data_IF_813229420929
#
_entry.id   IF_813229420929
#
_cell.length_a   1.000
_cell.length_b   1.000
_cell.length_c   1.000
_cell.angle_alpha   90.00
_cell.angle_beta   90.00
_cell.angle_gamma   90.00
#
_symmetry.space_group_name_H-M   'P 1'
#
loop_
_entity.id
_entity.type
_entity.pdbx_description
1 polymer ?
#
# COMPACT_ATOMS: atom_id res chain seq x y z
N UNK A 1 2.33 -12.81 -13.12
CA UNK A 1 2.69 -11.68 -12.38
C UNK A 1 1.26 -11.56 -11.36
N UNK A 2 1.56 -11.32 -10.11
CA UNK A 2 0.18 -11.09 -9.35
C UNK A 2 -0.15 -9.32 -9.25
N UNK A 3 -0.97 -8.85 -9.20
CA UNK A 3 -1.05 -7.61 -8.78
C UNK A 3 -1.56 -7.38 -7.59
N UNK A 4 -1.56 -6.13 -6.93
CA UNK A 4 -2.28 -6.16 -5.80
C UNK A 4 -2.42 -4.82 -5.11
N UNK A 5 -3.95 -4.27 -4.39
CA UNK A 5 -4.45 -3.06 -4.35
C UNK A 5 -4.14 -2.70 -3.05
N UNK A 6 -3.21 -2.16 -2.62
CA UNK A 6 -2.97 -2.09 -1.29
C UNK A 6 -3.48 -0.34 -0.81
N UNK A 7 -3.97 -0.20 0.28
CA UNK A 7 -5.41 0.87 0.74
C UNK A 7 -4.04 1.05 1.83
N UNK A 8 -3.88 2.30 1.95
CA UNK A 8 -2.76 3.00 3.73
C UNK A 8 -3.85 4.00 3.86
N UNK A 9 -4.21 4.11 5.20
CA UNK A 9 -4.40 5.36 5.77
C UNK A 9 -4.23 5.42 7.50
N UNK A 10 -3.36 6.52 7.36
CA UNK A 10 -2.89 6.95 8.92
C UNK A 10 -2.84 8.47 9.05
N UNK A 11 -2.42 8.57 10.09
CA UNK A 11 -1.99 10.41 10.53
C UNK A 11 -1.18 10.74 9.55
N UNK A 12 -1.64 11.81 9.16
CA UNK A 12 -0.89 12.83 8.43
C UNK A 12 0.66 13.11 8.56
N UNK A 13 1.84 12.41 8.47
CA UNK A 13 3.66 12.58 8.32
C UNK A 13 4.35 12.46 7.99
N UNK A 14 5.11 13.31 7.99
CA UNK A 14 6.38 13.04 6.97
C UNK A 14 6.82 11.43 6.67
N UNK A 15 7.41 11.20 5.87
CA UNK A 15 7.57 10.03 5.43
C UNK A 15 7.07 8.52 4.81
N UNK A 16 5.59 8.88 4.97
CA UNK A 16 4.71 7.63 4.81
C UNK A 16 4.91 7.17 3.63
N UNK A 17 4.83 8.00 2.25
CA UNK A 17 5.28 7.67 1.40
C UNK A 17 6.30 6.96 0.88
N UNK A 18 7.78 7.31 1.71
CA UNK A 18 9.03 6.95 1.40
C UNK A 18 8.79 5.41 1.94
N UNK A 19 8.60 5.34 3.10
CA UNK A 19 8.14 3.92 4.00
C UNK A 19 7.51 2.87 3.05
N UNK A 20 6.88 3.02 2.61
CA UNK A 20 5.45 2.74 1.80
C UNK A 20 6.68 2.09 0.74
N UNK A 21 6.98 2.98 0.13
CA UNK A 21 7.73 2.72 -1.26
C UNK A 21 9.39 2.10 -0.91
N UNK A 22 9.88 2.02 0.32
CA UNK A 22 10.51 1.15 0.08
C UNK A 22 10.21 -0.31 0.63
N UNK A 23 9.08 -0.97 0.85
CA UNK A 23 8.81 -2.12 1.43
C UNK A 23 8.33 -2.59 0.38
N UNK A 24 7.81 -1.88 -1.14
CA UNK A 24 7.55 -2.62 -2.48
C UNK A 24 9.11 -2.31 -3.24
N UNK A 25 9.81 -1.83 -2.85
CA UNK A 25 11.12 -1.77 -3.70
C UNK A 25 11.84 -2.79 -2.81
N UNK A 26 11.90 -3.10 -1.57
CA UNK A 26 12.57 -4.44 -1.21
C UNK A 26 12.29 -5.57 -1.30
N UNK A 27 10.94 -5.76 -2.01
CA UNK A 27 10.52 -6.97 -2.62
C UNK A 27 10.03 -7.00 -3.54
N UNK A 28 10.90 -6.03 -4.60
CA UNK A 28 10.80 -6.07 -5.70
C UNK A 28 9.34 -6.06 -6.35
N UNK A 29 8.70 -5.10 -5.78
CA UNK A 29 7.33 -5.39 -5.97
C UNK A 29 7.41 -3.71 -7.46
N UNK A 30 6.57 -3.76 -8.75
CA UNK A 30 6.64 -2.56 -9.72
C UNK A 30 5.55 -1.66 -9.14
N UNK A 31 5.57 -0.45 -8.81
CA UNK A 31 4.38 0.04 -8.52
C UNK A 31 3.60 0.42 -10.01
N UNK A 32 2.86 -0.01 -10.37
CA UNK A 32 1.93 0.63 -11.43
C UNK A 32 0.96 1.42 -11.65
N UNK A 33 0.43 1.80 -10.13
CA UNK A 33 -0.68 3.18 -10.02
C UNK A 33 -0.24 3.63 -8.46
N UNK A 34 -0.41 4.41 -8.49
CA UNK A 34 -0.50 5.51 -7.15
C UNK A 34 -1.31 6.82 -6.83
N UNK A 35 -2.19 6.42 -5.55
CA UNK A 35 -2.65 7.81 -5.68
C UNK A 35 -3.25 8.21 -4.17
N UNK A 36 -2.43 9.15 -3.77
CA UNK A 36 -2.60 10.05 -2.40
C UNK A 36 -3.13 11.18 -2.50
N UNK A 37 -3.65 11.33 -1.08
CA UNK A 37 -4.82 11.98 -0.56
C UNK A 37 -4.62 12.44 0.74
N UNK A 38 -4.46 14.03 1.33
CA UNK A 38 -4.47 14.43 2.43
C UNK A 38 -5.51 15.09 3.14
N UNK A 39 -6.25 14.97 3.81
CA UNK A 39 -7.30 15.16 4.08
C UNK A 39 -6.81 15.99 5.53
N UNK A 40 -6.95 17.91 5.33
CA UNK A 40 -6.00 18.45 6.42
C UNK A 40 -7.07 18.46 7.62
N UNK A 41 -8.48 18.34 7.13
CA UNK A 41 -9.29 19.14 8.24
C UNK A 41 -8.97 17.81 9.19
N UNK A 42 -8.96 16.48 9.13
CA UNK A 42 -8.80 15.74 9.60
C UNK A 42 -7.43 15.09 10.22
N UNK A 43 -6.35 15.82 9.38
CA UNK A 43 -4.80 15.61 9.43
C UNK A 43 -4.61 14.05 9.19
N UNK A 44 -5.71 13.45 8.25
CA UNK A 44 -5.19 12.05 7.70
C UNK A 44 -4.90 11.79 6.31
N UNK A 45 -3.75 10.73 6.18
CA UNK A 45 -3.49 10.14 4.75
C UNK A 45 -3.94 8.96 4.23
N UNK A 46 -4.23 9.33 2.90
CA UNK A 46 -4.40 8.17 2.54
C UNK A 46 -3.87 7.88 1.45
N UNK A 47 -3.62 6.38 0.94
CA UNK A 47 -2.60 5.96 -0.18
C UNK A 47 -3.43 5.40 -0.70
N UNK A 48 -3.77 4.80 -2.04
CA UNK A 48 -3.74 3.55 -3.01
C UNK A 48 -2.88 3.33 -3.73
N UNK A 49 -2.30 2.14 -3.81
CA UNK A 49 -1.57 1.82 -4.80
C UNK A 49 -1.93 0.41 -5.52
N UNK A 50 -1.31 0.19 -6.41
CA UNK A 50 -1.26 -0.74 -7.11
C UNK A 50 0.22 -1.01 -7.44
N UNK A 51 0.58 -2.42 -7.23
CA UNK A 51 2.04 -2.83 -7.14
C UNK A 51 1.88 -4.52 -7.57
N UNK A 52 2.91 -4.82 -8.49
CA UNK A 52 2.70 -6.07 -9.82
C UNK A 52 4.17 -6.58 -8.81
N UNK A 53 4.35 -8.18 -8.27
CA UNK A 53 5.25 -8.79 -8.13
C UNK A 53 4.75 -10.46 -7.44
N UNK A 54 5.16 -11.02 -6.85
CA UNK A 54 5.49 -12.33 -6.36
C UNK A 54 5.92 -12.42 -5.04
N UNK A 55 5.07 -11.68 -4.08
CA UNK A 55 4.71 -11.45 -2.70
C UNK A 55 3.48 -11.98 -2.27
N UNK A 56 3.79 -12.86 -1.15
CA UNK A 56 2.71 -13.34 -0.47
C UNK A 56 1.95 -12.24 0.40
N UNK A 57 1.15 -12.06 -0.01
CA UNK A 57 0.16 -10.63 0.63
C UNK A 57 -0.26 -10.52 2.63
N UNK A 58 -0.14 -11.69 2.81
CA UNK A 58 0.49 -11.50 4.55
C UNK A 58 2.33 -10.91 4.73
N UNK A 59 2.72 -11.30 3.92
CA UNK A 59 3.84 -10.98 4.23
C UNK A 59 4.68 -9.55 3.80
N UNK A 60 3.46 -9.24 2.87
CA UNK A 60 3.42 -7.93 2.32
C UNK A 60 3.06 -6.82 3.48
N UNK A 61 2.18 -7.76 4.45
CA UNK A 61 0.97 -6.76 4.80
C UNK A 61 2.19 -6.32 5.94
N UNK A 62 2.27 -7.64 6.57
CA UNK A 62 2.93 -7.40 7.98
C UNK A 62 4.72 -6.91 7.75
N UNK A 63 5.19 -6.16 6.50
CA UNK A 63 6.46 -5.36 6.51
C UNK A 63 6.24 -3.98 6.75
N UNK A 64 4.59 -3.91 5.82
CA UNK A 64 4.09 -2.38 5.66
C UNK A 64 3.84 -2.29 7.55
N UNK A 65 3.26 -2.62 8.30
CA UNK A 65 3.43 -2.92 9.50
C UNK A 65 3.88 -2.57 10.30
N UNK A 66 5.27 -3.44 10.15
CA UNK A 66 6.17 -3.18 10.22
C UNK A 66 7.11 -1.41 10.36
N UNK A 67 7.15 -0.76 9.14
CA UNK A 67 7.97 0.25 8.43
C UNK A 67 6.79 1.58 8.63
N UNK A 68 5.41 1.14 8.92
CA UNK A 68 4.92 2.70 9.02
C UNK A 68 4.31 2.16 10.58
N UNK A 69 3.45 3.51 11.22
CA UNK A 69 3.22 3.54 12.39
C UNK A 69 1.97 3.04 12.54
N UNK A 70 2.20 2.62 13.85
CA UNK A 70 1.03 1.41 14.70
C UNK A 70 -0.19 1.66 14.47
N UNK A 71 -0.69 2.89 14.02
CA UNK A 71 -2.51 3.06 14.03
C UNK A 71 -2.32 2.80 12.46
N UNK A 72 -1.36 2.53 11.37
CA UNK A 72 -1.95 2.67 10.27
C UNK A 72 -2.87 1.63 9.72
N UNK A 73 -4.45 2.23 9.31
CA UNK A 73 -4.74 1.16 8.35
C UNK A 73 -4.09 0.21 7.35
N UNK A 74 -4.27 -0.75 7.25
CA UNK A 74 -3.75 -1.31 5.97
C UNK A 74 -4.66 -2.43 5.32
N UNK A 75 -4.81 -2.05 3.86
CA UNK A 75 -6.04 -3.36 3.41
C UNK A 75 -5.35 -3.87 1.94
N UNK A 76 -4.79 -4.43 1.97
CA UNK A 76 -4.60 -5.48 0.95
C UNK A 76 -5.51 -6.19 0.35
N UNK A 77 -5.80 -6.12 -0.89
CA UNK A 77 -6.73 -6.73 -2.16
C UNK A 77 -6.19 -7.10 -3.45
N UNK A 78 -6.40 -8.72 -3.24
CA UNK A 78 -6.02 -9.20 -4.74
C UNK A 78 -7.03 -8.76 -5.92
N UNK A 79 -5.92 -8.37 -7.14
CA UNK A 79 -6.94 -7.73 -8.06
C UNK A 79 -8.44 -8.56 -8.27
N UNK A 80 -9.48 -7.85 -8.41
CA UNK A 80 -11.00 -8.52 -8.74
C UNK A 80 -10.31 -9.55 -10.00
N UNK A 81 -10.52 -10.74 -10.15
CA UNK A 81 -10.72 -11.47 -11.12
C UNK A 81 -11.47 -11.38 -12.31
N UNK A 82 -10.72 -10.37 -13.57
CA UNK A 82 -11.96 -10.02 -14.70
C UNK A 82 -12.54 -11.51 -15.49
N UNK A 83 -13.97 -11.62 -15.10
CA UNK A 83 -14.78 -12.46 -15.72
C UNK A 83 -14.55 -12.16 -17.32
N UNK A 84 -14.66 -13.02 -17.94
CA UNK A 84 -15.01 -12.32 -19.52
C UNK A 84 -16.09 -13.21 -19.63
N UNK A 85 -16.77 -12.51 -20.30
CA UNK A 85 -18.13 -12.91 -20.73
C UNK A 85 -18.16 -13.16 -22.28
#
# INVERSE_FOLDING_TARGET
MNQYRILIQAQDRAGLVYKSAKVFYENNLNIIANHEFVDKEHNLFFMRTVVAGAIDAKQLGDELCRELPSETNIVIKLPRKKILF
#
